data_IF_372882091602
#
_entry.id   IF_372882091602
#
_cell.length_a   1.000
_cell.length_b   1.000
_cell.length_c   1.000
_cell.angle_alpha   90.00
_cell.angle_beta   90.00
_cell.angle_gamma   90.00
#
_symmetry.space_group_name_H-M   'P 1'
#
loop_
_entity.id
_entity.type
_entity.pdbx_description
1 polymer ?
#
# COMPACT_ATOMS: atom_id res chain seq x y z
N UNK A 1 -8.64 -3.89 6.75
CA UNK A 1 -7.42 -4.49 8.24
C UNK A 1 -7.04 -6.18 7.36
N UNK A 2 -7.85 -6.95 7.00
CA UNK A 2 -7.29 -8.80 6.88
C UNK A 2 -6.12 -7.94 5.88
N UNK A 3 -6.20 -7.21 4.80
CA UNK A 3 -5.67 -7.11 3.72
C UNK A 3 -3.68 -7.07 4.16
N UNK A 4 -3.56 -6.26 5.08
CA UNK A 4 -2.50 -5.24 6.01
C UNK A 4 -1.82 -6.51 7.07
N UNK A 5 -2.53 -7.24 7.58
CA UNK A 5 -2.34 -8.55 8.65
C UNK A 5 -2.25 -9.62 8.19
N UNK A 6 -3.14 -10.19 7.17
CA UNK A 6 -3.29 -11.34 6.70
C UNK A 6 -4.09 -12.52 7.49
N UNK A 7 -5.13 -11.64 8.66
CA UNK A 7 -6.13 -12.26 8.84
C UNK A 7 -7.24 -12.18 8.63
N UNK A 8 -8.48 -13.46 9.07
CA UNK A 8 -9.43 -13.36 8.35
C UNK A 8 -10.21 -12.26 9.72
N UNK A 9 -11.52 -11.50 9.43
CA UNK A 9 -12.36 -10.87 10.41
C UNK A 9 -12.85 -11.11 11.52
N UNK A 10 -12.90 -12.80 11.61
CA UNK A 10 -12.95 -13.37 13.29
C UNK A 10 -12.43 -15.05 12.88
N UNK A 11 -11.04 -14.68 13.06
CA UNK A 11 -9.74 -15.33 12.83
C UNK A 11 -10.08 -16.25 14.54
N UNK A 12 -9.68 -17.42 14.90
CA UNK A 12 -9.64 -17.43 15.92
C UNK A 12 -8.22 -17.61 17.01
N UNK A 13 -7.76 -17.44 16.36
CA UNK A 13 -6.24 -17.01 17.32
C UNK A 13 -5.98 -15.35 16.89
N UNK A 14 -7.16 -14.28 17.38
CA UNK A 14 -7.38 -13.35 17.42
C UNK A 14 -7.54 -13.34 19.15
N UNK A 15 -8.37 -14.74 19.57
CA UNK A 15 -8.85 -14.75 20.36
C UNK A 15 -10.04 -14.73 21.06
N UNK A 16 -10.22 -15.49 22.25
CA UNK A 16 -12.01 -15.85 22.01
C UNK A 16 -12.44 -14.90 22.09
N UNK A 17 -14.32 -14.57 21.15
CA UNK A 17 -14.72 -12.87 21.17
C UNK A 17 -13.90 -11.82 20.06
N UNK A 18 -13.18 -11.76 19.60
CA UNK A 18 -12.58 -10.61 19.71
C UNK A 18 -12.82 -10.72 18.10
N UNK A 19 -13.26 -9.58 17.11
CA UNK A 19 -13.17 -9.24 15.86
C UNK A 19 -12.16 -8.55 15.66
N UNK A 20 -11.45 -8.62 14.46
CA UNK A 20 -10.25 -8.01 14.15
C UNK A 20 -9.44 -6.70 14.56
N UNK A 21 -10.82 -5.74 14.66
CA UNK A 21 -10.69 -4.37 15.02
C UNK A 21 -10.45 -4.35 16.72
N UNK A 22 -11.42 -5.19 17.16
CA UNK A 22 -10.72 -5.50 18.85
C UNK A 22 -9.68 -5.51 19.12
N UNK A 23 -9.35 -6.68 18.17
CA UNK A 23 -7.47 -7.18 18.61
C UNK A 23 -6.60 -6.22 17.77
N UNK A 24 -6.63 -5.37 17.14
CA UNK A 24 -5.83 -4.30 16.72
C UNK A 24 -6.05 -3.43 17.79
N UNK A 25 -6.79 -3.00 17.70
CA UNK A 25 -6.86 -1.80 19.06
C UNK A 25 -6.14 -2.09 20.07
N UNK A 26 -6.35 -3.59 20.93
CA UNK A 26 -5.87 -4.03 22.53
C UNK A 26 -4.23 -4.00 22.10
N UNK A 27 -3.81 -4.44 20.80
CA UNK A 27 -2.20 -5.12 20.34
C UNK A 27 -1.43 -3.61 20.73
N UNK A 28 -2.08 -2.47 19.48
CA UNK A 28 -1.37 -1.32 19.21
C UNK A 28 -1.10 -0.34 20.65
N UNK A 29 0.01 -0.98 21.28
CA UNK A 29 0.57 -0.27 22.29
C UNK A 29 2.03 0.78 21.82
N UNK A 30 2.14 0.84 21.01
CA UNK A 30 3.50 1.38 20.86
C UNK A 30 3.81 1.60 19.52
N UNK A 31 4.99 2.05 18.73
CA UNK A 31 4.83 1.75 17.30
C UNK A 31 5.52 0.14 16.95
N UNK A 32 6.57 -0.19 17.37
CA UNK A 32 7.02 -1.37 17.27
C UNK A 32 5.77 -2.78 17.65
N UNK A 33 4.44 -2.41 17.94
CA UNK A 33 3.71 -3.40 18.26
C UNK A 33 2.55 -2.86 16.80
N UNK A 34 3.04 -2.26 16.21
CA UNK A 34 2.58 -1.92 14.81
C UNK A 34 2.94 -2.84 13.85
N UNK A 35 4.46 -3.12 13.97
CA UNK A 35 5.16 -3.67 12.34
C UNK A 35 4.77 -5.37 12.95
N UNK A 36 4.73 -5.83 14.32
CA UNK A 36 4.30 -6.89 14.79
C UNK A 36 2.89 -7.60 13.98
N UNK A 37 1.74 -6.24 14.04
CA UNK A 37 0.71 -6.76 13.17
C UNK A 37 0.86 -6.54 11.41
N UNK A 38 1.55 -6.25 11.01
CA UNK A 38 1.55 -6.34 9.52
C UNK A 38 1.93 -7.80 8.77
N UNK A 39 1.16 -8.00 8.59
CA UNK A 39 1.64 -9.10 7.48
C UNK A 39 2.83 -9.60 7.38
N UNK A 40 3.71 -10.95 7.55
CA UNK A 40 4.96 -11.43 6.81
C UNK A 40 5.15 -11.48 5.69
N UNK A 41 4.21 -11.44 5.01
CA UNK A 41 4.23 -11.63 3.48
C UNK A 41 4.26 -10.33 2.46
N UNK A 42 4.72 -8.49 3.42
CA UNK A 42 4.46 -7.42 2.73
C UNK A 42 6.17 -7.81 3.17
N UNK A 43 6.79 -6.83 2.00
CA UNK A 43 8.23 -6.47 2.12
C UNK A 43 8.50 -5.60 2.99
N UNK A 44 9.58 -5.74 3.45
CA UNK A 44 10.00 -4.93 4.46
C UNK A 44 10.14 -3.17 4.16
N UNK A 45 10.45 -2.97 2.87
CA UNK A 45 9.91 -1.56 2.25
C UNK A 45 9.05 -1.14 2.63
N UNK A 46 7.75 -1.46 2.46
CA UNK A 46 6.61 -1.34 2.00
C UNK A 46 5.80 -1.68 3.42
N UNK A 47 6.07 -1.90 4.52
CA UNK A 47 5.59 -2.27 6.07
C UNK A 47 6.09 -0.90 6.25
N UNK A 48 6.08 0.25 6.79
CA UNK A 48 5.69 1.38 7.19
C UNK A 48 4.63 2.13 5.94
N UNK A 49 4.39 1.53 5.02
CA UNK A 49 3.33 2.26 3.80
C UNK A 49 2.12 1.46 4.20
N UNK A 50 2.35 0.18 3.95
CA UNK A 50 1.91 -0.99 4.78
C UNK A 50 0.55 -0.35 6.78
N UNK A 51 1.81 0.33 7.50
CA UNK A 51 1.54 0.80 8.76
C UNK A 51 0.89 2.37 8.28
N UNK A 52 0.53 2.57 7.22
CA UNK A 52 -0.26 3.87 7.03
C UNK A 52 -1.72 3.48 6.55
N UNK A 53 -1.37 2.48 6.00
CA UNK A 53 -3.04 1.55 5.43
C UNK A 53 -3.80 1.29 6.60
N UNK A 54 -3.15 0.95 7.91
CA UNK A 54 -3.86 0.22 9.46
C UNK A 54 -4.28 1.63 10.00
N UNK A 55 -3.21 2.65 9.88
CA UNK A 55 -4.04 3.92 10.66
C UNK A 55 -5.12 4.42 9.55
N UNK A 56 -5.70 4.54 8.42
CA UNK A 56 -6.51 4.88 7.95
C UNK A 56 -7.91 3.64 8.30
N UNK A 57 -7.48 2.39 8.23
CA UNK A 57 -8.53 1.56 8.35
C UNK A 57 -9.11 1.69 9.91
N UNK A 58 -8.16 2.22 10.98
CA UNK A 58 -8.37 2.08 12.41
C UNK A 58 -9.50 3.73 12.30
N UNK A 59 -9.66 4.90 11.47
CA UNK A 59 -9.90 5.54 11.39
C UNK A 59 -11.60 5.37 11.41
N UNK A 60 -11.95 4.36 9.90
CA UNK A 60 -12.90 3.73 9.07
C UNK A 60 -13.86 2.88 10.07
N UNK A 61 -13.16 2.42 11.27
CA UNK A 61 -13.61 1.64 11.89
C UNK A 61 -13.86 2.31 13.74
N UNK A 62 -13.43 3.28 13.86
CA UNK A 62 -13.97 4.24 14.92
C UNK A 62 -15.02 4.01 15.71
N UNK A 63 -15.20 4.14 16.79
CA UNK A 63 -16.32 3.09 17.66
C UNK A 63 -17.29 4.68 17.84
N UNK A 64 -17.14 5.60 17.31
CA UNK A 64 -17.91 6.81 17.53
C UNK A 64 -18.41 7.05 15.68
N UNK A 65 -19.27 6.64 15.45
CA UNK A 65 -19.58 6.91 13.74
C UNK A 65 -19.33 8.29 13.28
N UNK A 66 -19.50 9.34 13.51
CA UNK A 66 -19.10 10.46 13.62
C UNK A 66 -17.87 10.96 13.45
N UNK A 67 -16.82 9.98 13.94
CA UNK A 67 -15.40 10.64 13.60
C UNK A 67 -14.92 9.42 12.51
N UNK A 68 -16.17 8.45 11.56
CA UNK A 68 -15.14 8.21 10.46
C UNK A 68 -15.12 8.88 9.40
N UNK A 69 -14.14 8.67 8.72
CA UNK A 69 -13.72 9.55 7.61
C UNK A 69 -15.03 9.24 6.67
N UNK A 70 -15.44 10.08 5.69
CA UNK A 70 -15.87 9.45 4.08
C UNK A 70 -14.95 8.93 3.19
N UNK A 71 -15.92 8.20 2.25
CA UNK A 71 -14.51 6.94 1.56
C UNK A 71 -14.04 8.31 0.82
N UNK A 72 -15.07 9.65 0.83
CA UNK A 72 -14.11 10.57 -0.31
C UNK A 72 -12.36 10.51 0.28
N UNK A 73 -12.60 11.12 1.78
CA UNK A 73 -11.52 11.41 2.57
C UNK A 73 -10.28 10.47 2.60
N UNK A 74 -11.14 9.05 2.79
CA UNK A 74 -10.52 7.38 2.93
C UNK A 74 -9.92 7.23 1.79
N UNK A 75 -10.15 8.07 0.52
CA UNK A 75 -9.28 7.56 -1.31
C UNK A 75 -7.88 8.71 -1.06
N UNK A 76 -8.22 9.55 -0.79
CA UNK A 76 -7.85 10.80 -0.27
C UNK A 76 -6.27 10.47 0.45
N UNK A 77 -6.44 10.31 1.56
CA UNK A 77 -5.53 9.38 2.82
C UNK A 77 -4.89 8.73 2.00
N UNK A 78 -5.34 7.60 1.24
CA UNK A 78 -4.64 6.55 0.90
C UNK A 78 -3.82 7.21 -0.31
N UNK A 79 -3.88 7.76 -1.23
CA UNK A 79 -3.50 8.54 -2.55
C UNK A 79 -2.05 9.06 -1.72
N UNK A 80 -2.52 9.73 -0.66
CA UNK A 80 -0.77 10.36 0.03
C UNK A 80 -0.09 9.42 1.50
N UNK A 81 -1.13 8.21 0.84
CA UNK A 81 -0.23 7.16 1.88
C UNK A 81 0.96 6.12 1.25
N UNK A 82 0.49 5.88 -0.53
CA UNK A 82 0.86 5.96 -1.29
C UNK A 82 2.95 5.58 -1.34
N UNK A 83 3.66 4.47 -1.19
CA UNK A 83 4.93 4.56 -1.75
C UNK A 83 5.09 5.56 -2.72
N UNK A 84 6.37 6.18 -2.35
CA UNK A 84 6.66 7.72 -3.08
C UNK A 84 7.61 6.49 -4.10
N UNK A 85 7.07 6.47 -5.68
CA UNK A 85 7.39 5.47 -6.48
C UNK A 85 7.16 6.25 -7.81
N UNK A 86 7.48 7.73 -7.71
CA UNK A 86 7.17 8.53 -8.85
C UNK A 86 8.69 8.65 -9.43
N UNK A 87 8.91 7.09 -10.12
CA UNK A 87 9.75 7.91 -11.43
C UNK A 87 8.53 8.51 -13.04
N UNK A 88 9.10 9.86 -12.45
CA UNK A 88 8.72 10.76 -13.16
C UNK A 88 9.73 10.55 -14.49
N UNK A 89 8.68 9.62 -15.26
CA UNK A 89 9.17 9.29 -16.95
C UNK A 89 9.34 10.59 -17.25
N UNK A 90 10.43 11.42 -17.64
CA UNK A 90 10.55 12.46 -18.96
C UNK A 90 10.81 12.03 -19.85
N UNK A 91 9.69 12.37 -20.64
CA UNK A 91 9.37 12.25 -22.04
C UNK A 91 10.34 12.73 -23.05
N UNK A 92 12.08 13.36 -23.17
CA UNK A 92 11.74 14.00 -24.45
C UNK A 92 11.84 13.14 -25.63
N UNK A 93 10.91 13.40 -26.11
CA UNK A 93 11.17 12.56 -27.64
C UNK A 93 11.28 14.14 -28.59
N UNK A 94 12.57 14.51 -29.22
CA UNK A 94 12.71 14.96 -30.36
C UNK A 94 12.76 14.40 -31.95
N UNK A 95 12.66 15.34 -32.64
CA UNK A 95 12.28 14.61 -33.66
C UNK A 95 13.19 14.34 -35.17
N UNK A 96 12.67 12.90 -35.83
CA UNK A 96 12.75 12.54 -37.20
C UNK A 96 13.80 13.09 -37.75
N UNK A 97 14.48 11.75 -38.58
CA UNK A 97 14.99 11.33 -39.76
C UNK A 97 16.08 12.13 -40.80
N UNK A 98 17.45 11.09 -41.11
CA UNK A 98 18.46 11.41 -41.67
C UNK A 98 18.77 9.99 -42.38
N UNK A 99 18.67 9.04 -43.09
CA UNK A 99 19.56 7.85 -43.66
C UNK A 99 20.25 8.56 -44.55
N UNK A 100 22.18 8.06 -44.47
CA UNK A 100 22.20 7.77 -46.17
C UNK A 100 22.59 5.92 -46.01
N UNK A 101 22.21 5.64 -47.40
CA UNK A 101 22.84 4.43 -47.38
C UNK A 101 24.50 3.80 -47.57
N UNK A 102 25.26 2.47 -47.63
CA UNK A 102 26.10 1.94 -48.09
C UNK A 102 25.63 0.53 -48.01
N UNK A 103 26.58 0.45 -49.11
CA UNK A 103 26.86 -0.83 -50.51
C UNK A 103 26.58 -2.14 -49.58
N UNK A 104 26.13 -3.58 -49.92
CA UNK A 104 26.59 -4.99 -49.66
C UNK A 104 26.81 -5.68 -51.09
N UNK A 105 27.51 -5.97 -51.96
CA UNK A 105 27.98 -6.07 -52.83
C UNK A 105 27.86 -8.10 -52.84
N UNK A 106 27.73 -8.57 -53.55
CA UNK A 106 27.89 -10.34 -53.78
C UNK A 106 27.21 -11.04 -54.96
N UNK A 107 27.16 -10.71 -56.06
CA UNK A 107 28.12 -12.09 -56.51
C UNK A 107 27.47 -13.47 -56.49
N UNK A 108 26.67 -14.12 -57.80
CA UNK A 108 27.03 -15.19 -58.46
C UNK A 108 25.88 -15.20 -60.30
#
# INVERSE_FOLDING_TARGET
MELVTGKMPSDPELGENKDIVQWICSTIKSKDSLLDVVDSNISEDLKEDAIKVLKIAIHCTAKIPALRPSMRTVVKMLEEAAPCQLTDVMVVEKESQGSPNEKLKMSS
#
